data_IF_210387139733
#
_entry.id   IF_210387139733
#
_cell.length_a   1.000
_cell.length_b   1.000
_cell.length_c   1.000
_cell.angle_alpha   90.00
_cell.angle_beta   90.00
_cell.angle_gamma   90.00
#
_symmetry.space_group_name_H-M   'P 1'
#
loop_
_entity.id
_entity.type
_entity.pdbx_description
1 polymer ?
#
# COMPACT_ATOMS: atom_id res chain seq x y z
N UNK A 1 10.84 -16.42 13.93
CA UNK A 1 9.61 -17.03 13.05
C UNK A 1 8.24 -16.06 13.36
N UNK A 2 8.13 -15.89 11.70
CA UNK A 2 6.42 -15.36 12.28
C UNK A 2 5.26 -16.50 12.12
N UNK A 3 4.41 -15.83 13.49
CA UNK A 3 3.50 -16.64 13.84
C UNK A 3 2.00 -16.75 13.11
N UNK A 4 1.07 -17.47 13.20
CA UNK A 4 0.28 -16.97 12.34
C UNK A 4 -1.10 -16.04 13.45
N UNK A 5 -0.61 -15.88 14.51
CA UNK A 5 -1.23 -14.70 15.72
C UNK A 5 -0.93 -13.29 14.96
N UNK A 6 0.59 -13.00 14.69
CA UNK A 6 1.06 -11.89 13.90
C UNK A 6 0.28 -11.32 12.67
N UNK A 7 0.15 -12.78 12.11
CA UNK A 7 -0.31 -12.75 10.96
C UNK A 7 -1.71 -12.18 10.78
N UNK A 8 -2.71 -12.95 11.94
CA UNK A 8 -3.86 -12.57 11.58
C UNK A 8 -4.39 -11.33 12.36
N UNK A 9 -3.53 -10.30 13.33
CA UNK A 9 -3.40 -9.54 13.83
C UNK A 9 -3.24 -8.62 12.63
N UNK A 10 -2.36 -8.71 11.88
CA UNK A 10 -2.18 -7.60 10.58
C UNK A 10 -3.06 -7.34 9.84
N UNK A 11 -3.51 -8.64 9.66
CA UNK A 11 -4.98 -8.97 8.52
C UNK A 11 -6.56 -8.31 9.06
N UNK A 12 -6.95 -9.05 10.10
CA UNK A 12 -8.09 -8.87 10.93
C UNK A 12 -7.77 -8.08 12.35
N UNK A 13 -6.73 -7.55 12.82
CA UNK A 13 -6.94 -6.78 14.24
C UNK A 13 -7.16 -5.81 14.22
N UNK A 14 -7.46 -5.04 15.22
CA UNK A 14 -7.93 -3.56 15.04
C UNK A 14 -6.46 -2.97 14.45
N UNK A 15 -6.75 -1.69 13.63
CA UNK A 15 -5.88 -0.77 13.03
C UNK A 15 -6.58 0.89 13.24
N UNK A 16 -5.78 1.80 12.60
CA UNK A 16 -6.04 3.04 12.93
C UNK A 16 -7.07 3.36 11.50
N UNK A 17 -8.02 3.39 11.68
CA UNK A 17 -8.95 4.25 10.31
C UNK A 17 -8.61 5.22 9.42
N UNK A 18 -8.33 5.42 8.23
CA UNK A 18 -7.85 6.05 7.46
C UNK A 18 -8.98 6.26 6.16
N UNK A 19 -9.15 7.46 6.53
CA UNK A 19 -10.07 7.90 5.28
C UNK A 19 -9.00 7.56 4.03
N UNK A 20 -9.51 6.96 2.98
CA UNK A 20 -8.82 7.36 1.62
C UNK A 20 -9.79 8.34 0.38
N UNK A 21 -9.55 7.84 -0.72
CA UNK A 21 -10.65 8.59 -1.56
C UNK A 21 -12.39 8.45 -1.78
N UNK A 22 -13.19 9.17 -0.99
CA UNK A 22 -14.22 8.97 -0.59
C UNK A 22 -14.80 9.37 -2.79
N UNK A 23 -14.69 9.92 -3.08
CA UNK A 23 -14.73 10.62 -4.57
C UNK A 23 -14.75 9.64 -5.51
N UNK A 24 -15.19 9.69 -6.71
CA UNK A 24 -15.70 8.81 -7.95
C UNK A 24 -14.08 8.40 -8.16
N UNK A 25 -14.15 6.91 -8.94
CA UNK A 25 -12.47 6.93 -9.33
C UNK A 25 -11.91 7.16 -10.42
N UNK A 26 -12.47 8.08 -11.42
CA UNK A 26 -12.11 8.68 -12.73
C UNK A 26 -12.00 10.00 -11.95
N UNK A 27 -12.18 10.63 -10.77
CA UNK A 27 -11.06 11.73 -10.31
C UNK A 27 -10.41 11.30 -9.54
N UNK A 28 -10.07 10.27 -9.05
CA UNK A 28 -9.18 9.81 -8.15
C UNK A 28 -7.60 9.46 -9.22
N UNK A 29 -8.54 8.81 -10.31
CA UNK A 29 -7.30 8.75 -11.84
C UNK A 29 -6.86 9.74 -12.11
N UNK A 30 -7.90 10.88 -12.66
CA UNK A 30 -7.31 12.20 -12.80
C UNK A 30 -5.97 13.14 -11.98
N UNK A 31 -6.61 12.78 -10.11
CA UNK A 31 -5.50 12.97 -9.63
C UNK A 31 -4.29 12.92 -9.79
N UNK A 32 -4.40 11.29 -9.85
CA UNK A 32 -3.00 10.65 -10.39
C UNK A 32 -2.14 11.11 -11.48
N UNK A 33 -3.13 11.26 -12.19
CA UNK A 33 -2.67 11.39 -13.60
C UNK A 33 -2.07 12.63 -13.41
N UNK A 34 -2.43 13.67 -13.20
CA UNK A 34 -1.93 15.42 -12.94
C UNK A 34 -0.56 15.46 -11.96
N UNK A 35 -0.83 14.36 -10.88
CA UNK A 35 0.54 14.14 -9.87
C UNK A 35 2.06 13.45 -10.01
N UNK A 36 1.29 12.51 -10.88
CA UNK A 36 2.39 11.71 -11.23
C UNK A 36 2.65 11.19 -13.01
N UNK A 37 2.47 12.38 -13.61
CA UNK A 37 2.19 11.81 -15.36
C UNK A 37 2.93 11.19 -15.70
N UNK A 38 2.11 9.94 -16.85
CA UNK A 38 2.79 8.85 -17.29
C UNK A 38 3.33 8.14 -16.20
N UNK A 39 2.97 7.89 -15.04
CA UNK A 39 3.13 6.60 -13.97
C UNK A 39 2.09 5.48 -13.70
N UNK A 40 2.65 4.38 -13.92
CA UNK A 40 1.17 3.53 -13.99
C UNK A 40 0.71 3.68 -12.46
N UNK A 41 -0.72 3.19 -12.85
CA UNK A 41 -1.56 3.43 -11.58
C UNK A 41 -1.95 2.44 -11.07
N UNK A 42 -2.31 2.08 -9.91
CA UNK A 42 -3.64 0.44 -9.70
C UNK A 42 -4.33 1.22 -8.68
N UNK A 43 -5.51 1.28 -9.14
CA UNK A 43 -6.90 1.49 -7.84
C UNK A 43 -7.07 0.22 -7.41
N UNK A 44 -7.26 0.24 -5.76
CA UNK A 44 -7.20 -0.08 -4.95
C UNK A 44 -8.21 -0.40 -3.93
N UNK A 45 -9.01 -1.14 -3.15
CA UNK A 45 -10.33 -1.21 -2.23
C UNK A 45 -9.64 -1.78 -0.88
N UNK A 46 -10.34 -1.81 0.62
CA UNK A 46 -10.17 -2.57 1.34
C UNK A 46 -8.62 -2.32 1.32
N UNK A 47 -7.83 -1.28 2.02
CA UNK A 47 -6.54 -1.35 1.19
C UNK A 47 -6.11 -1.32 3.12
N UNK A 48 -4.79 -2.00 3.39
CA UNK A 48 -4.20 -1.32 4.93
C UNK A 48 -3.07 -1.13 4.70
N UNK A 49 -2.71 0.12 4.97
CA UNK A 49 -0.91 0.60 5.11
C UNK A 49 -0.56 0.27 6.50
N UNK A 50 0.73 -0.62 5.97
CA UNK A 50 1.54 -1.14 6.50
C UNK A 50 2.54 -0.62 7.35
N UNK A 51 2.82 0.42 8.16
CA UNK A 51 4.25 0.75 8.80
C UNK A 51 5.00 -0.36 9.25
N UNK A 52 6.36 0.00 8.91
CA UNK A 52 7.15 -1.13 9.00
C UNK A 52 8.46 -0.92 10.40
N UNK A 53 8.12 -1.39 11.44
CA UNK A 53 8.87 -1.49 12.46
C UNK A 53 10.19 -1.91 11.80
N UNK A 54 10.93 -0.99 11.92
CA UNK A 54 12.52 -1.09 11.41
C UNK A 54 13.52 -0.62 12.24
N UNK A 55 14.55 -0.93 12.63
CA UNK A 55 15.48 -0.81 12.94
C UNK A 55 15.95 1.06 12.70
N UNK A 56 16.98 1.88 13.24
CA UNK A 56 17.16 2.93 12.98
C UNK A 56 18.43 2.65 11.98
N UNK A 57 19.50 1.92 11.76
CA UNK A 57 19.80 1.56 10.84
C UNK A 57 19.58 1.11 9.43
N UNK A 58 18.22 0.21 9.89
CA UNK A 58 17.97 -0.15 8.37
C UNK A 58 16.20 1.43 7.96
N UNK A 59 16.24 2.09 9.03
CA UNK A 59 15.67 3.03 8.43
C UNK A 59 16.47 4.07 7.33
N UNK A 60 17.03 4.25 8.36
CA UNK A 60 18.57 5.03 7.22
C UNK A 60 19.06 4.26 6.04
N UNK A 61 18.87 3.08 5.94
CA UNK A 61 19.19 2.67 4.43
C UNK A 61 17.94 2.94 3.60
N UNK A 62 16.58 2.81 4.08
CA UNK A 62 15.41 3.25 3.21
C UNK A 62 15.62 4.73 3.19
N UNK A 63 15.51 5.39 3.79
CA UNK A 63 15.74 6.85 3.41
C UNK A 63 16.86 7.50 2.47
N UNK A 64 18.37 7.03 2.85
CA UNK A 64 19.13 6.57 1.65
C UNK A 64 18.65 5.97 0.06
N UNK A 65 17.81 5.47 0.39
CA UNK A 65 17.12 4.80 -1.03
C UNK A 65 15.90 5.42 -1.57
N UNK A 66 15.76 6.37 -0.44
CA UNK A 66 14.10 7.12 -1.09
C UNK A 66 13.14 6.11 -0.94
N UNK A 67 13.04 5.57 -0.15
CA UNK A 67 11.98 4.68 0.19
C UNK A 67 11.74 5.20 1.90
N UNK A 68 9.78 4.89 1.84
CA UNK A 68 9.69 5.10 3.32
C UNK A 68 9.47 3.55 4.17
N UNK A 69 9.57 3.04 4.94
CA UNK A 69 9.39 1.77 5.78
C UNK A 69 8.12 1.48 6.07
N UNK A 70 7.24 2.03 4.62
CA UNK A 70 6.15 1.41 5.02
C UNK A 70 5.16 0.43 3.74
N UNK A 71 4.30 -0.38 3.57
CA UNK A 71 4.26 -0.87 2.62
C UNK A 71 2.49 -1.38 2.25
N UNK A 72 2.16 -1.39 1.16
CA UNK A 72 0.44 -1.16 1.08
C UNK A 72 -0.26 -3.12 0.73
N UNK A 73 -0.83 -3.45 1.42
CA UNK A 73 -1.51 -4.40 1.18
C UNK A 73 -3.13 -3.63 0.82
N UNK A 74 -3.77 -4.63 -0.28
CA UNK A 74 -4.99 -4.48 -0.41
C UNK A 74 -5.75 -5.75 -0.74
N UNK A 75 -6.81 -5.76 -0.31
CA UNK A 75 -7.59 -7.37 -0.48
C UNK A 75 -8.35 -7.62 -2.22
N UNK A 76 -8.68 -5.92 -2.53
CA UNK A 76 -8.95 -5.80 -3.80
C UNK A 76 -8.25 -4.87 -4.56
N UNK A 77 -8.08 -5.48 -5.92
CA UNK A 77 -7.62 -4.44 -6.98
C UNK A 77 -8.86 -4.20 -8.07
N UNK A 78 -8.87 -2.84 -7.90
CA UNK A 78 -10.53 -2.28 -8.87
C UNK A 78 -9.89 -2.20 -10.02
N UNK A 79 -8.95 -1.37 -10.12
CA UNK A 79 -8.61 -1.47 -11.89
C UNK A 79 -6.82 -1.33 -11.83
N UNK A 80 -5.75 -2.05 -12.52
CA UNK A 80 -4.84 -1.82 -12.83
C UNK A 80 -4.30 -1.38 -14.40
N UNK A 81 -3.45 -0.49 -14.82
CA UNK A 81 -3.02 0.60 -15.44
C UNK A 81 -2.32 -0.53 -16.66
N UNK A 82 -1.40 -1.00 -15.73
CA UNK A 82 -0.92 -2.25 -16.77
C UNK A 82 -0.57 -3.52 -16.82
N UNK A 83 -2.62 -4.12 -16.69
CA UNK A 83 -3.11 -4.96 -16.48
C UNK A 83 -2.38 -6.66 -15.58
N UNK A 84 -1.37 -6.13 -14.97
CA UNK A 84 -0.42 -6.89 -14.25
C UNK A 84 -1.52 -7.86 -13.25
N UNK A 85 -2.48 -7.29 -12.53
CA UNK A 85 -3.42 -7.90 -11.46
C UNK A 85 -5.24 -7.73 -11.95
N UNK A 86 -5.71 -8.86 -11.91
CA UNK A 86 -6.86 -9.02 -12.80
C UNK A 86 -8.20 -8.22 -11.47
N UNK A 87 -9.39 -7.43 -11.90
CA UNK A 87 -10.10 -7.35 -10.89
C UNK A 87 -10.14 -8.03 -9.84
N UNK A 88 -10.30 -7.94 -8.29
CA UNK A 88 -10.72 -8.59 -7.39
C UNK A 88 -9.68 -9.33 -6.86
N UNK A 89 -8.34 -9.15 -7.30
CA UNK A 89 -7.59 -9.96 -6.72
C UNK A 89 -6.83 -8.99 -5.62
N UNK A 90 -6.67 -9.74 -4.80
CA UNK A 90 -5.38 -9.17 -3.46
C UNK A 90 -4.15 -8.66 -4.35
N UNK A 91 -3.60 -7.15 -3.93
CA UNK A 91 -2.10 -6.89 -4.40
C UNK A 91 -1.46 -6.34 -2.84
N UNK A 92 0.17 -7.01 -2.68
CA UNK A 92 0.57 -6.53 -1.77
C UNK A 92 1.97 -5.46 -2.25
N UNK A 93 2.03 -4.25 -2.28
CA UNK A 93 3.26 -3.24 -2.69
C UNK A 93 4.69 -4.17 -2.06
N UNK A 94 5.59 -2.97 -2.65
CA UNK A 94 6.90 -3.09 -2.13
C UNK A 94 6.93 -1.85 -1.58
N UNK A 95 8.09 -1.90 -0.31
CA UNK A 95 8.60 -0.47 0.36
C UNK A 95 8.33 0.46 -0.93
N UNK A 96 6.93 1.73 -0.03
CA UNK A 96 6.50 3.09 -0.62
C UNK A 96 7.74 4.53 -0.73
N UNK A 97 7.55 4.92 -1.43
CA UNK A 97 8.43 6.03 -1.72
C UNK A 97 7.97 6.71 -0.84
N UNK A 98 6.77 7.25 -1.65
CA UNK A 98 5.67 8.39 -0.92
C UNK A 98 4.34 7.74 -0.61
N UNK A 99 3.89 8.94 0.41
CA UNK A 99 2.63 8.40 0.62
C UNK A 99 2.03 10.16 0.91
N UNK A 100 0.81 10.38 -0.42
CA UNK A 100 0.54 12.05 -1.05
C UNK A 100 -0.98 11.66 -0.88
N UNK A 101 -1.16 13.36 -0.45
CA UNK A 101 -2.66 13.60 -0.41
C UNK A 101 -3.78 12.41 0.29
N UNK A 102 -3.28 11.78 1.12
CA UNK A 102 -4.49 10.90 2.11
C UNK A 102 -4.78 9.17 1.40
N UNK A 103 -4.44 9.76 -0.42
CA UNK A 103 -4.89 8.79 -1.26
C UNK A 103 -4.40 7.96 -2.03
N UNK A 104 -2.89 8.15 -2.37
CA UNK A 104 -1.86 8.36 -3.11
C UNK A 104 -0.58 7.63 -2.56
N UNK A 105 -0.33 6.25 -2.84
CA UNK A 105 0.75 5.56 -2.10
C UNK A 105 1.65 5.20 -2.98
N UNK A 106 2.66 5.81 -3.73
CA UNK A 106 3.63 5.67 -4.64
C UNK A 106 4.93 4.75 -3.97
N UNK A 107 4.83 3.83 -5.05
CA UNK A 107 6.19 3.01 -5.13
C UNK A 107 7.21 3.54 -6.27
N UNK A 108 8.65 2.74 -6.76
CA UNK A 108 9.58 2.42 -7.63
C UNK A 108 8.56 3.10 -8.67
N UNK A 109 7.68 2.19 -9.18
CA UNK A 109 7.21 1.85 -10.64
C UNK A 109 5.78 2.07 -10.65
N UNK A 110 5.24 2.18 -9.55
CA UNK A 110 3.63 2.15 -9.62
C UNK A 110 2.96 2.97 -8.17
N UNK A 111 2.00 3.77 -8.62
CA UNK A 111 1.31 4.63 -7.58
C UNK A 111 -0.37 3.88 -7.35
N UNK A 112 -0.34 3.75 -6.10
CA UNK A 112 -1.37 2.52 -5.85
C UNK A 112 -3.00 3.43 -4.75
N UNK A 113 -3.35 3.93 -5.77
CA UNK A 113 -4.88 4.63 -5.95
C UNK A 113 -5.74 4.21 -4.72
N UNK A 114 -5.88 4.58 -3.34
CA UNK A 114 -6.53 4.20 -2.42
C UNK A 114 -8.26 4.70 -2.26
N UNK A 115 -9.17 3.85 -2.52
CA UNK A 115 -10.39 4.26 -3.24
C UNK A 115 -11.03 3.59 -1.85
N UNK A 116 -12.29 4.65 -1.19
CA UNK A 116 -12.82 4.19 0.04
C UNK A 116 -11.73 4.58 1.38
N UNK A 117 -12.18 4.37 2.56
CA UNK A 117 -11.50 3.94 3.62
C UNK A 117 -10.82 2.63 4.05
N UNK A 118 -9.75 2.78 4.84
CA UNK A 118 -8.80 1.82 4.96
C UNK A 118 -8.16 1.61 5.86
N UNK A 119 -7.48 0.83 6.78
CA UNK A 119 -6.53 0.71 7.66
C UNK A 119 -5.13 1.15 7.95
N UNK A 120 -4.44 1.38 8.85
CA UNK A 120 -3.18 1.88 9.53
C UNK A 120 -2.80 0.95 10.21
N UNK A 121 -1.96 -0.21 10.24
CA UNK A 121 -1.15 -0.88 11.13
C UNK A 121 0.37 -0.84 11.32
N UNK A 122 0.64 -1.55 12.25
CA UNK A 122 2.40 -1.50 12.35
C UNK A 122 2.46 -2.71 12.16
N UNK A 123 3.47 -3.04 11.71
CA UNK A 123 4.12 -5.05 11.65
C UNK A 123 5.61 -4.66 11.34
N UNK A 124 6.16 -5.91 11.89
CA UNK A 124 7.64 -5.95 11.57
C UNK A 124 7.76 -6.56 9.57
N UNK A 125 8.96 -5.84 9.32
CA UNK A 125 9.06 -6.37 7.91
C UNK A 125 8.96 -7.89 7.50
N UNK A 126 9.26 -8.96 8.37
CA UNK A 126 9.11 -10.07 8.52
C UNK A 126 7.14 -10.36 8.40
N UNK A 127 7.12 -9.97 9.30
CA UNK A 127 5.35 -10.11 9.17
C UNK A 127 4.39 -9.51 7.97
N UNK A 128 4.97 -8.54 7.76
CA UNK A 128 4.57 -7.94 6.05
C UNK A 128 5.10 -8.44 4.94
N UNK A 129 5.91 -8.97 4.89
CA UNK A 129 6.59 -9.45 4.38
C UNK A 129 6.26 -11.63 4.01
N UNK A 130 5.70 -11.99 5.30
CA UNK A 130 5.76 -12.88 5.37
C UNK A 130 4.78 -14.29 4.23
N UNK A 131 3.91 -12.90 3.59
CA UNK A 131 3.25 -13.81 2.98
C UNK A 131 3.80 -14.03 1.28
N UNK A 132 3.67 -15.38 0.74
CA UNK A 132 3.99 -14.86 -0.86
C UNK A 132 3.29 -14.91 -1.81
N UNK A 133 3.22 -13.72 -2.22
CA UNK A 133 2.07 -13.53 -3.39
C UNK A 133 2.79 -14.84 -4.83
N UNK A 134 1.49 -15.47 -5.04
CA UNK A 134 1.82 -15.99 -5.82
C UNK A 134 2.67 -15.85 -7.14
#
# INVERSE_FOLDING_TARGET
MVTLEEISQLFYGAGEEVAGWEGSQEDLISLAAKSFPGKAFCVVKQWILIDLTVTPDEKEKLTNLGLLPMTLFAHEVVLDSKRRFQPQMWVRSNFGRSFTEGCMFETKSTVYLLLGAGQRKEASVATAFSMKAC
#
